data_IF_696460526210
#
_entry.id   IF_696460526210
#
_cell.length_a   1.000
_cell.length_b   1.000
_cell.length_c   1.000
_cell.angle_alpha   90.00
_cell.angle_beta   90.00
_cell.angle_gamma   90.00
#
_symmetry.space_group_name_H-M   'P 1'
#
loop_
_entity.id
_entity.type
_entity.pdbx_description
1 polymer ?
#
# COMPACT_ATOMS: atom_id res chain seq x y z
N UNK A 1 7.16 -1.71 -20.00
CA UNK A 1 5.69 -2.19 -19.87
C UNK A 1 5.10 -0.63 -19.09
N UNK A 2 4.15 -0.11 -20.00
CA UNK A 2 3.64 1.18 -19.48
C UNK A 2 2.77 0.65 -18.23
N UNK A 3 2.74 0.49 -17.06
CA UNK A 3 1.74 0.40 -15.69
C UNK A 3 0.90 1.68 -15.64
N UNK A 4 -0.09 1.18 -15.89
CA UNK A 4 -1.21 2.39 -15.91
C UNK A 4 -1.54 2.13 -14.46
N UNK A 5 -3.04 3.11 -13.89
CA UNK A 5 -3.12 2.96 -12.47
C UNK A 5 -4.30 2.01 -12.27
N UNK A 6 -4.64 1.42 -13.05
CA UNK A 6 -5.28 0.92 -12.67
C UNK A 6 -5.40 -0.72 -12.70
N UNK A 7 -3.57 -1.12 -13.16
CA UNK A 7 -2.67 -2.33 -13.52
C UNK A 7 -2.20 -1.75 -12.37
N UNK A 8 -1.45 -0.78 -11.47
CA UNK A 8 -1.24 -0.60 -10.00
C UNK A 8 -2.14 -1.06 -9.10
N UNK A 9 -3.09 -0.95 -9.38
CA UNK A 9 -4.21 -0.95 -8.15
C UNK A 9 -4.71 -2.69 -8.21
N UNK A 10 -4.61 -3.16 -9.23
CA UNK A 10 -4.55 -4.56 -9.29
C UNK A 10 -3.53 -5.57 -8.67
N UNK A 11 -2.21 -4.78 -8.82
CA UNK A 11 -1.23 -5.17 -8.23
C UNK A 11 -1.50 -5.50 -6.72
N UNK A 12 -1.40 -3.94 -6.15
CA UNK A 12 -1.61 -3.91 -5.19
C UNK A 12 -2.72 -3.97 -4.22
N UNK A 13 -3.65 -4.57 -4.66
CA UNK A 13 -4.73 -5.81 -4.13
C UNK A 13 -4.59 -7.27 -4.06
N UNK A 14 -3.85 -7.25 -4.72
CA UNK A 14 -3.22 -9.26 -5.14
C UNK A 14 -2.02 -8.75 -3.59
N UNK A 15 -1.27 -8.20 -3.78
CA UNK A 15 0.04 -8.02 -2.46
C UNK A 15 -0.69 -7.80 -1.34
N UNK A 16 -1.97 -6.91 -1.15
CA UNK A 16 -2.85 -6.76 0.40
C UNK A 16 -3.55 -7.46 0.65
N UNK A 17 -3.94 -8.62 -0.25
CA UNK A 17 -4.93 -9.45 -0.14
C UNK A 17 -4.43 -11.34 -0.07
N UNK A 18 -3.26 -11.14 -0.32
CA UNK A 18 -2.35 -12.52 -0.14
C UNK A 18 -2.51 -12.76 1.24
N UNK A 19 -3.09 -14.48 1.04
CA UNK A 19 -3.25 -15.17 2.24
C UNK A 19 -1.98 -15.11 3.04
N UNK A 20 -0.49 -15.10 2.35
CA UNK A 20 0.82 -15.29 2.86
C UNK A 20 1.29 -14.02 3.06
N UNK A 21 1.15 -13.14 3.85
CA UNK A 21 1.06 -11.75 3.54
C UNK A 21 2.55 -11.74 4.94
N UNK A 22 3.67 -10.96 4.65
CA UNK A 22 4.38 -10.34 5.70
C UNK A 22 3.93 -9.48 6.94
N UNK A 23 4.61 -9.63 7.94
CA UNK A 23 4.06 -9.52 9.26
C UNK A 23 3.90 -7.94 9.12
N UNK A 24 5.35 -7.63 8.30
CA UNK A 24 4.85 -5.85 8.55
C UNK A 24 4.01 -5.28 7.74
N UNK A 25 3.14 -6.23 6.61
CA UNK A 25 1.79 -5.69 5.84
C UNK A 25 0.19 -5.99 6.63
N UNK A 26 0.61 -6.61 7.97
CA UNK A 26 -0.46 -6.97 8.62
C UNK A 26 -1.40 -6.11 9.21
N UNK A 27 -0.57 -4.74 9.39
CA UNK A 27 -1.19 -3.73 10.04
C UNK A 27 -2.16 -3.32 9.22
N UNK A 28 -1.83 -2.84 7.88
CA UNK A 28 -2.51 -2.38 6.70
C UNK A 28 -3.70 -3.60 6.48
N UNK A 29 -4.66 -2.46 6.20
CA UNK A 29 -6.39 -3.47 5.58
C UNK A 29 -5.99 -4.20 4.35
N UNK A 30 -7.22 -5.04 4.60
CA UNK A 30 -7.52 -6.08 3.41
C UNK A 30 -8.03 -4.62 2.04
N UNK A 31 -7.56 -5.39 0.88
CA UNK A 31 -8.76 -4.47 -0.04
C UNK A 31 -9.90 -4.99 -0.36
N UNK A 32 -10.38 -4.66 -0.32
CA UNK A 32 -12.19 -4.77 -0.43
C UNK A 32 -12.49 -4.40 -1.81
N UNK A 33 -13.08 -2.86 -1.56
CA UNK A 33 -12.83 -2.25 -2.90
C UNK A 33 -11.82 -1.26 -3.41
N UNK A 34 -10.65 -1.65 -4.05
CA UNK A 34 -9.76 -1.08 -4.98
C UNK A 34 -9.89 0.35 -5.61
N UNK A 35 -10.97 0.69 -5.94
CA UNK A 35 -10.86 1.92 -7.08
C UNK A 35 -11.48 2.72 -5.49
N UNK A 36 -12.05 2.46 -4.62
CA UNK A 36 -12.67 2.83 -3.04
C UNK A 36 -11.55 3.87 -2.38
N UNK A 37 -10.54 2.47 -2.02
CA UNK A 37 -9.55 2.23 -1.12
C UNK A 37 -8.22 2.60 -1.39
N UNK A 38 -8.01 2.30 -2.81
CA UNK A 38 -7.07 2.84 -3.33
C UNK A 38 -7.17 3.57 -4.66
N UNK A 39 -7.88 4.15 -4.35
CA UNK A 39 -8.03 5.32 -5.99
C UNK A 39 -7.86 6.52 -6.01
N UNK A 40 -6.98 6.85 -4.36
CA UNK A 40 -5.98 7.89 -4.56
C UNK A 40 -5.00 7.71 -4.54
N UNK A 41 -4.49 7.58 -6.14
CA UNK A 41 -3.42 7.37 -6.65
C UNK A 41 -3.15 8.52 -7.33
N UNK A 42 -2.24 9.47 -6.71
CA UNK A 42 -1.33 10.39 -7.46
C UNK A 42 0.08 10.30 -7.98
N UNK A 43 -0.02 10.36 -9.43
CA UNK A 43 0.94 10.58 -10.30
C UNK A 43 1.87 11.50 -10.10
N UNK A 44 3.22 11.34 -10.38
CA UNK A 44 4.03 12.91 -9.95
C UNK A 44 5.49 12.22 -10.89
N UNK A 45 6.04 13.28 -11.19
CA UNK A 45 7.45 13.09 -12.53
C UNK A 45 8.04 11.58 -12.21
N UNK A 46 7.65 10.68 -12.99
CA UNK A 46 8.27 9.02 -12.64
C UNK A 46 7.96 7.66 -11.59
N UNK A 47 6.96 8.48 -11.29
CA UNK A 47 6.22 8.01 -9.86
C UNK A 47 4.86 8.13 -9.90
N UNK A 48 4.47 6.96 -8.71
CA UNK A 48 3.46 7.08 -7.85
C UNK A 48 3.03 7.33 -6.44
N UNK A 49 2.07 8.42 -6.05
CA UNK A 49 2.20 7.98 -4.79
C UNK A 49 0.97 7.80 -4.19
N UNK A 50 0.86 6.25 -3.40
CA UNK A 50 -0.57 5.97 -2.81
C UNK A 50 -0.86 5.58 -1.28
N UNK A 51 -1.70 5.68 -0.90
CA UNK A 51 -2.64 6.01 0.22
C UNK A 51 -2.97 4.47 0.74
N UNK A 52 -2.42 4.10 1.52
CA UNK A 52 -2.57 2.25 2.54
C UNK A 52 -3.21 2.68 3.71
N UNK A 53 -4.65 2.17 3.56
CA UNK A 53 -4.92 2.76 5.09
C UNK A 53 -4.60 1.51 6.09
N UNK A 54 -4.69 1.81 7.29
CA UNK A 54 -4.44 0.93 8.58
C UNK A 54 -5.56 0.23 8.83
N UNK A 55 -6.21 -1.07 9.24
CA UNK A 55 -7.03 -2.44 9.96
C UNK A 55 -7.87 -1.14 10.78
N UNK A 56 -8.87 -0.98 10.85
CA UNK A 56 -9.87 0.11 11.61
C UNK A 56 -10.18 1.48 11.01
N UNK A 57 -9.32 1.72 9.58
CA UNK A 57 -9.73 2.79 9.05
C UNK A 57 -10.34 2.76 7.63
N UNK A 58 -10.03 1.59 7.46
CA UNK A 58 -10.72 1.37 5.53
C UNK A 58 -12.30 1.99 5.74
N UNK A 59 -12.80 1.88 4.18
CA UNK A 59 -14.07 2.35 4.68
C UNK A 59 -14.94 1.39 4.91
N UNK A 60 -14.98 0.02 4.88
CA UNK A 60 -15.86 -1.03 5.45
C UNK A 60 -15.70 -1.94 6.44
N UNK A 61 -14.05 -1.37 7.00
CA UNK A 61 -13.91 -1.88 8.11
C UNK A 61 -13.41 -0.63 9.49
N UNK A 62 -14.63 0.55 9.58
CA UNK A 62 -14.70 1.85 10.45
C UNK A 62 -15.29 0.76 11.76
N UNK A 63 -15.13 -0.57 12.34
CA UNK A 63 -15.62 -0.76 13.13
C UNK A 63 -14.74 -0.23 14.61
N UNK A 64 -14.52 -0.40 15.98
CA UNK A 64 -14.61 0.28 17.49
C UNK A 64 -13.03 0.66 16.85
N UNK A 65 -12.12 1.72 16.37
CA UNK A 65 -11.24 2.41 16.63
C UNK A 65 -10.01 1.88 17.56
N UNK A 66 -9.33 0.66 16.81
CA UNK A 66 -8.44 0.36 17.99
C UNK A 66 -7.48 1.61 18.76
N UNK A 67 -7.71 1.27 20.21
CA UNK A 67 -7.27 2.57 21.16
C UNK A 67 -5.75 2.33 21.15
N UNK A 68 -4.93 1.49 20.90
CA UNK A 68 -3.51 1.28 20.10
C UNK A 68 -3.85 1.40 18.46
N UNK A 69 -3.30 2.58 17.94
CA UNK A 69 -3.05 1.93 16.45
C UNK A 69 -1.76 0.78 16.57
N UNK A 70 -1.58 0.01 15.64
CA UNK A 70 -1.07 -0.59 15.36
C UNK A 70 0.47 -0.05 15.11
N UNK A 71 1.97 -0.54 15.67
CA UNK A 71 2.56 0.48 14.91
C UNK A 71 3.78 -0.37 14.31
N UNK A 72 3.75 0.58 12.91
CA UNK A 72 4.02 0.39 11.70
C UNK A 72 5.28 0.74 11.37
N UNK A 73 6.10 -0.22 10.65
CA UNK A 73 7.74 0.25 10.75
C UNK A 73 7.67 0.71 9.59
N UNK A 74 8.25 1.62 9.17
CA UNK A 74 7.86 2.20 7.83
C UNK A 74 8.85 1.53 6.64
N UNK A 75 10.54 1.19 7.04
CA UNK A 75 11.50 0.69 6.43
C UNK A 75 11.33 -1.39 6.28
N UNK A 76 10.40 -1.27 7.32
CA UNK A 76 9.50 -2.93 7.08
C UNK A 76 8.43 -3.17 6.14
N UNK A 77 7.93 -2.66 5.91
CA UNK A 77 6.71 -2.13 5.07
C UNK A 77 7.42 -1.88 3.82
N UNK A 78 8.68 -0.83 3.77
CA UNK A 78 9.30 -0.75 2.36
C UNK A 78 10.00 -1.86 1.72
N UNK A 79 10.71 -3.43 2.70
CA UNK A 79 10.99 -3.62 2.26
C UNK A 79 10.08 -5.00 1.82
N UNK A 80 8.85 -5.04 2.79
CA UNK A 80 7.77 -6.17 1.99
C UNK A 80 7.50 -5.93 1.39
N UNK A 81 7.25 -4.61 0.99
CA UNK A 81 6.69 -4.31 -0.37
C UNK A 81 7.39 -4.88 -2.05
N UNK A 82 8.57 -4.50 -1.61
CA UNK A 82 9.29 -4.29 -2.49
C UNK A 82 9.94 -5.88 -3.19
N UNK A 83 9.84 -6.81 -1.86
CA UNK A 83 9.56 -8.27 -1.95
C UNK A 83 8.75 -8.59 -2.82
N UNK A 84 7.51 -7.83 -2.77
CA UNK A 84 5.84 -8.60 -2.94
C UNK A 84 5.66 -7.84 -4.28
N UNK A 85 5.93 -6.91 -4.77
CA UNK A 85 6.25 -5.89 -6.24
C UNK A 85 6.39 -6.80 -7.23
N UNK A 86 5.74 -6.64 -8.53
CA UNK A 86 6.63 -7.36 -9.57
C UNK A 86 7.78 -6.87 -10.25
N UNK A 87 9.08 -6.70 -10.67
CA UNK A 87 10.12 -6.77 -11.70
C UNK A 87 9.71 -5.32 -11.96
N UNK A 88 10.36 -4.28 -11.96
CA UNK A 88 10.06 -2.93 -12.17
C UNK A 88 9.51 -2.34 -11.88
N UNK A 89 9.10 -2.29 -10.58
CA UNK A 89 8.34 -0.92 -9.47
C UNK A 89 9.05 -1.56 -8.28
N UNK A 90 9.21 -0.22 -7.98
CA UNK A 90 9.59 -0.15 -6.35
C UNK A 90 9.62 0.72 -5.35
N UNK A 91 9.63 0.48 -4.68
CA UNK A 91 9.27 1.76 -3.46
C UNK A 91 10.12 2.14 -2.85
N UNK A 92 9.81 3.15 -3.00
CA UNK A 92 11.47 4.64 -3.04
C UNK A 92 10.86 5.30 -1.46
N UNK A 93 9.80 5.11 -0.97
CA UNK A 93 9.56 5.60 0.36
C UNK A 93 8.39 5.59 0.99
N UNK A 94 7.93 5.43 2.61
CA UNK A 94 7.27 5.02 3.20
C UNK A 94 6.94 5.44 4.29
N UNK A 95 5.91 6.45 4.38
CA UNK A 95 5.66 7.53 5.09
C UNK A 95 4.55 7.12 6.05
N UNK A 96 4.89 7.13 7.36
CA UNK A 96 3.43 6.82 8.36
C UNK A 96 2.61 7.99 8.62
N UNK A 97 1.40 8.34 8.15
CA UNK A 97 0.79 9.41 8.81
C UNK A 97 -0.44 8.75 9.26
N UNK A 98 -0.29 8.22 10.69
CA UNK A 98 -0.91 7.70 11.47
C UNK A 98 -2.24 6.76 10.99
N UNK A 99 -3.20 6.99 10.60
CA UNK A 99 -4.16 6.62 10.08
C UNK A 99 -4.12 5.96 9.40
N UNK A 100 -3.37 6.05 8.11
CA UNK A 100 -2.83 5.23 6.49
C UNK A 100 -1.41 5.43 6.51
N UNK A 101 -0.27 4.91 5.57
CA UNK A 101 0.47 4.84 5.16
C UNK A 101 0.54 5.83 3.79
N UNK A 102 1.72 6.35 3.81
CA UNK A 102 1.81 7.21 2.15
C UNK A 102 2.88 6.19 1.51
N UNK A 103 3.29 5.96 0.68
CA UNK A 103 3.98 4.44 -0.36
C UNK A 103 4.77 5.25 -1.72
N UNK A 104 5.45 5.53 -1.66
CA UNK A 104 5.86 6.71 -2.84
C UNK A 104 6.55 5.11 -4.28
N UNK A 105 5.75 4.78 -5.24
CA UNK A 105 6.42 3.90 -5.87
C UNK A 105 7.00 4.46 -7.05
N UNK A 106 8.40 3.73 -7.73
CA UNK A 106 8.95 4.69 -8.66
C UNK A 106 9.03 3.20 -9.83
N UNK A 107 8.76 3.87 -11.34
CA UNK A 107 9.28 2.45 -11.95
C UNK A 107 10.60 1.96 -12.10
N UNK A 108 11.55 0.80 -11.87
CA UNK A 108 12.70 0.73 -12.14
C UNK A 108 12.96 0.92 -13.70
N UNK A 109 13.55 1.74 -14.36
CA UNK A 109 14.59 1.61 -15.50
C UNK A 109 15.92 0.29 -15.38
N UNK A 110 15.15 -0.75 -16.37
CA UNK A 110 16.10 -1.43 -16.74
C UNK A 110 17.60 -1.34 -16.79
#
# INVERSE_FOLDING_TARGET
>A
MNIDTDKLVEILTGVLNAPARSPALQPLARVKYPGRELGHITEYGGGFSIRLYKFGHEYKHRGPVPKKLPLIRPAAVQAALNDALPDGLSVTAVRDCGKFIEVFIRRREP
#
